data_IF_621490339786
#
_entry.id   IF_621490339786
#
_cell.length_a   1.000
_cell.length_b   1.000
_cell.length_c   1.000
_cell.angle_alpha   90.00
_cell.angle_beta   90.00
_cell.angle_gamma   90.00
#
_symmetry.space_group_name_H-M   'P 1'
#
loop_
_entity.id
_entity.type
_entity.pdbx_description
1 polymer ?
#
# COMPACT_ATOMS: atom_id res chain seq x y z
N UNK A 1 -22.17 37.27 27.62
CA UNK A 1 -20.15 37.44 28.11
C UNK A 1 -20.42 36.78 29.60
N UNK A 2 -19.00 36.37 29.77
CA UNK A 2 -19.30 35.84 31.63
C UNK A 2 -18.05 37.30 31.23
N UNK A 3 -18.49 38.10 32.76
CA UNK A 3 -17.11 39.27 33.20
C UNK A 3 -16.54 38.38 34.33
N UNK A 4 -15.69 38.21 35.06
CA UNK A 4 -14.75 38.19 36.24
C UNK A 4 -14.79 39.68 36.67
N UNK A 5 -15.63 40.17 38.52
CA UNK A 5 -14.99 41.42 38.56
C UNK A 5 -14.01 41.63 39.76
N UNK A 6 -13.21 40.24 39.79
CA UNK A 6 -12.41 40.09 40.91
C UNK A 6 -12.81 39.86 42.28
N UNK A 7 -14.07 38.76 42.04
CA UNK A 7 -15.12 37.96 43.52
C UNK A 7 -15.78 36.70 42.69
N UNK A 8 -16.33 37.26 41.34
CA UNK A 8 -17.32 36.33 40.93
C UNK A 8 -17.35 36.47 39.53
N UNK A 9 -17.78 35.41 38.79
CA UNK A 9 -18.03 35.54 37.43
C UNK A 9 -19.82 35.92 37.29
N UNK A 10 -20.14 37.14 35.99
CA UNK A 10 -21.54 37.16 36.43
C UNK A 10 -21.59 37.39 34.76
N UNK A 11 -22.60 36.71 34.36
CA UNK A 11 -23.05 36.68 33.36
C UNK A 11 -23.71 38.28 32.51
N UNK A 12 -22.70 38.78 31.29
CA UNK A 12 -23.06 40.17 30.61
C UNK A 12 -24.78 39.48 29.98
N UNK A 13 -25.48 40.30 29.57
CA UNK A 13 -26.42 40.11 28.61
C UNK A 13 -26.21 40.81 28.17
N UNK A 14 -25.79 40.44 26.79
CA UNK A 14 -25.44 41.46 25.48
C UNK A 14 -26.95 42.40 25.09
N UNK A 15 -27.13 43.85 24.93
CA UNK A 15 -28.53 44.40 25.00
C UNK A 15 -28.94 44.80 23.88
N UNK A 16 -29.64 44.40 22.80
CA UNK A 16 -29.56 44.82 21.24
C UNK A 16 -28.48 43.87 20.15
N UNK A 17 -29.13 43.27 19.89
CA UNK A 17 -28.26 42.58 18.30
C UNK A 17 -28.56 41.12 18.15
N UNK A 18 -27.98 40.39 17.04
CA UNK A 18 -28.61 39.35 16.56
C UNK A 18 -27.64 38.48 17.41
N UNK A 19 -28.14 36.98 17.58
CA UNK A 19 -27.78 35.87 18.83
C UNK A 19 -26.74 35.49 17.02
N UNK A 20 -25.34 35.36 17.64
CA UNK A 20 -24.27 34.82 16.95
C UNK A 20 -24.07 33.43 17.42
N UNK A 21 -23.70 32.76 16.78
CA UNK A 21 -23.06 31.12 17.49
C UNK A 21 -21.77 31.12 16.41
N UNK A 22 -21.08 30.58 17.09
CA UNK A 22 -19.61 30.67 16.99
C UNK A 22 -18.13 29.78 17.42
N UNK A 23 -17.37 29.69 16.74
CA UNK A 23 -16.11 28.85 17.08
C UNK A 23 -15.08 29.59 17.08
N UNK A 24 -13.71 29.34 17.70
CA UNK A 24 -12.79 29.77 17.24
C UNK A 24 -12.47 31.57 17.86
N UNK A 25 -13.03 31.41 19.23
CA UNK A 25 -13.58 33.24 19.38
C UNK A 25 -12.10 33.22 20.21
N UNK A 26 -11.47 34.40 19.90
CA UNK A 26 -10.25 35.30 20.14
C UNK A 26 -10.47 36.65 20.41
N UNK A 27 -9.69 37.17 22.05
CA UNK A 27 -9.48 38.64 22.50
C UNK A 27 -8.42 39.00 21.41
N UNK A 28 -8.27 39.79 20.26
CA UNK A 28 -7.66 40.48 19.63
C UNK A 28 -6.70 41.63 19.96
N UNK A 29 -7.52 42.39 20.86
CA UNK A 29 -6.46 44.10 21.86
C UNK A 29 -8.57 44.07 22.20
N UNK A 30 -8.08 44.42 23.96
CA UNK A 30 -8.71 44.72 24.94
C UNK A 30 -9.92 45.50 24.42
N UNK A 31 -11.32 45.33 24.27
CA UNK A 31 -12.00 45.73 23.89
C UNK A 31 -12.75 44.95 22.56
N UNK A 32 -11.93 44.14 21.95
CA UNK A 32 -12.28 43.62 21.01
C UNK A 32 -11.82 42.05 20.85
N UNK A 33 -13.28 41.22 20.86
CA UNK A 33 -12.96 39.82 20.43
C UNK A 33 -13.47 39.53 18.81
N UNK A 34 -12.82 38.69 17.98
CA UNK A 34 -13.22 38.29 16.99
C UNK A 34 -13.61 36.04 17.02
N UNK A 35 -14.14 36.28 16.70
CA UNK A 35 -14.60 34.71 15.86
C UNK A 35 -15.14 34.16 14.62
N UNK A 36 -15.01 33.33 14.77
CA UNK A 36 -16.00 32.70 13.23
C UNK A 36 -17.46 31.91 13.20
N UNK A 37 -18.01 31.91 12.38
CA UNK A 37 -19.48 31.78 12.48
C UNK A 37 -19.79 30.91 11.06
N UNK A 38 -20.79 30.37 11.01
CA UNK A 38 -21.59 29.59 9.49
C UNK A 38 -21.15 30.42 8.33
N UNK A 39 -21.39 32.27 8.81
CA UNK A 39 -21.33 33.27 7.76
C UNK A 39 -20.61 33.69 7.67
N UNK A 40 -19.38 33.38 8.24
CA UNK A 40 -17.78 34.41 7.99
C UNK A 40 -17.61 34.52 9.58
N UNK A 41 -16.47 35.34 9.11
CA UNK A 41 -15.71 35.67 10.52
C UNK A 41 -16.60 37.26 11.58
N UNK A 42 -16.67 37.69 12.48
CA UNK A 42 -17.66 38.07 13.22
C UNK A 42 -16.39 38.94 14.51
N UNK A 43 -16.35 40.48 14.48
CA UNK A 43 -15.80 41.17 15.80
C UNK A 43 -16.73 41.86 16.44
N UNK A 44 -16.35 41.56 17.70
CA UNK A 44 -17.23 42.16 18.48
C UNK A 44 -16.64 42.98 19.40
N UNK A 45 -16.97 44.06 18.87
CA UNK A 45 -16.61 45.47 19.88
C UNK A 45 -16.97 45.67 21.02
N UNK A 46 -16.21 46.31 22.47
CA UNK A 46 -17.04 46.18 23.50
C UNK A 46 -16.45 47.20 24.36
N UNK A 47 -17.15 48.06 25.02
CA UNK A 47 -16.68 48.77 26.06
C UNK A 47 -16.66 48.05 27.06
N UNK A 48 -15.90 49.04 28.69
CA UNK A 48 -15.77 48.35 30.02
C UNK A 48 -16.53 48.06 30.42
N UNK A 49 -18.25 47.61 30.14
CA UNK A 49 -19.32 47.07 30.35
C UNK A 49 -19.50 45.84 29.77
N UNK A 50 -19.06 45.53 28.98
CA UNK A 50 -19.62 44.35 27.75
C UNK A 50 -20.00 44.41 27.05
N UNK A 51 -20.80 45.66 26.57
CA UNK A 51 -22.06 46.03 26.02
C UNK A 51 -20.71 46.44 24.76
N UNK A 52 -21.35 45.99 23.45
CA UNK A 52 -20.99 46.43 22.10
C UNK A 52 -21.36 46.02 21.20
N UNK A 53 -21.09 45.77 19.82
CA UNK A 53 -21.57 46.17 18.68
C UNK A 53 -20.48 45.02 17.70
N UNK A 54 -21.33 44.10 17.03
CA UNK A 54 -21.25 43.31 15.74
C UNK A 54 -20.92 43.43 14.85
N UNK A 55 -19.51 43.31 14.44
CA UNK A 55 -18.98 43.66 12.54
C UNK A 55 -18.94 42.40 11.81
N UNK A 56 -19.46 42.39 10.65
CA UNK A 56 -19.49 41.61 9.76
C UNK A 56 -18.06 41.55 8.94
N UNK A 57 -17.39 41.24 9.30
CA UNK A 57 -15.93 41.26 7.77
C UNK A 57 -16.30 40.87 6.97
N UNK A 58 -15.67 41.88 5.60
CA UNK A 58 -16.13 41.44 4.33
C UNK A 58 -15.26 40.23 3.30
N UNK A 59 -16.23 39.84 3.17
CA UNK A 59 -15.44 38.71 2.56
C UNK A 59 -14.62 38.81 0.84
N UNK A 60 -13.65 38.31 1.13
CA UNK A 60 -13.02 38.53 -0.26
C UNK A 60 -14.15 37.94 -1.60
N UNK A 61 -13.78 37.59 -2.74
CA UNK A 61 -14.22 37.47 -3.90
C UNK A 61 -13.85 35.58 -3.62
N UNK A 62 -12.87 35.42 -3.40
CA UNK A 62 -12.10 34.46 -3.80
C UNK A 62 -12.54 33.46 -2.32
N UNK A 63 -13.08 33.54 -1.37
CA UNK A 63 -13.89 33.19 -0.58
C UNK A 63 -14.93 32.00 -0.70
N UNK A 64 -14.07 30.90 0.11
CA UNK A 64 -15.70 29.60 -0.43
C UNK A 64 -17.45 30.21 -0.37
N UNK A 65 -17.58 29.49 -1.50
CA UNK A 65 -19.12 29.86 -1.74
C UNK A 65 -20.37 29.12 -0.30
N UNK A 66 -19.59 28.22 -0.15
CA UNK A 66 -20.32 27.74 1.54
C UNK A 66 -20.13 28.20 2.73
N UNK A 67 -19.24 29.32 2.57
CA UNK A 67 -19.03 30.35 3.70
C UNK A 67 -18.29 30.07 5.01
N UNK A 68 -18.25 28.45 5.05
CA UNK A 68 -17.26 27.53 6.55
C UNK A 68 -16.07 28.12 6.53
N UNK A 69 -16.00 27.82 8.08
CA UNK A 69 -14.14 28.18 8.17
C UNK A 69 -13.72 27.38 9.22
N UNK A 70 -12.45 26.84 8.31
CA UNK A 70 -12.24 25.86 9.35
C UNK A 70 -10.89 26.11 10.15
N UNK A 71 -10.55 27.28 10.11
CA UNK A 71 -9.75 27.60 11.31
C UNK A 71 -9.38 29.28 11.43
N UNK A 72 -9.25 29.64 12.80
CA UNK A 72 -8.40 30.93 12.76
C UNK A 72 -7.60 31.12 14.28
N UNK A 73 -6.07 31.39 13.87
CA UNK A 73 -5.04 31.55 14.43
C UNK A 73 -4.25 32.21 13.99
N UNK A 74 -2.78 32.82 14.73
CA UNK A 74 -1.98 33.61 14.93
C UNK A 74 -1.02 32.92 13.54
N UNK A 75 -0.30 33.68 12.85
CA UNK A 75 1.31 33.65 12.49
C UNK A 75 1.97 34.60 12.50
N UNK A 76 3.30 34.79 12.50
CA UNK A 76 4.28 35.69 13.02
C UNK A 76 3.78 36.70 14.15
N UNK A 77 3.32 36.10 14.94
CA UNK A 77 2.93 36.51 16.73
C UNK A 77 1.33 37.33 16.25
N UNK A 78 1.58 37.67 15.65
CA UNK A 78 0.45 38.76 15.41
C UNK A 78 -0.44 38.88 14.14
N UNK A 79 0.05 38.46 12.97
CA UNK A 79 -0.97 38.12 11.74
C UNK A 79 -1.58 37.17 12.20
N UNK A 80 -3.20 37.46 11.97
CA UNK A 80 -4.63 36.72 12.17
C UNK A 80 -4.74 36.05 11.00
N UNK A 81 -4.52 35.08 10.64
CA UNK A 81 -5.26 34.54 9.85
C UNK A 81 -6.43 33.17 9.82
N UNK A 82 -7.06 32.90 8.64
CA UNK A 82 -8.45 32.33 8.51
C UNK A 82 -8.05 31.17 7.33
N UNK A 83 -9.05 29.81 7.30
CA UNK A 83 -8.85 28.95 6.59
C UNK A 83 -10.10 28.59 6.27
N UNK A 84 -11.14 28.75 5.12
CA UNK A 84 -11.98 28.42 4.86
C UNK A 84 -11.75 26.88 4.31
N UNK A 85 -13.75 26.74 3.81
CA UNK A 85 -13.47 24.68 3.67
C UNK A 85 -12.81 24.28 2.49
N UNK A 86 -12.44 25.23 1.59
CA UNK A 86 -11.51 24.91 0.69
C UNK A 86 -9.75 24.86 1.21
N UNK A 87 -9.26 25.06 2.18
CA UNK A 87 -7.99 25.05 2.88
C UNK A 87 -7.84 26.61 2.15
N UNK A 88 -8.14 27.23 1.82
CA UNK A 88 -7.61 28.49 1.33
C UNK A 88 -7.28 30.01 2.34
N UNK A 89 -6.44 30.03 2.49
CA UNK A 89 -5.55 30.86 3.56
C UNK A 89 -5.82 32.75 3.49
N UNK A 90 -6.57 33.49 4.22
CA UNK A 90 -7.27 34.54 4.18
C UNK A 90 -6.31 35.20 5.44
N UNK A 91 -5.52 36.15 5.12
CA UNK A 91 -5.13 37.40 6.33
C UNK A 91 -6.62 38.01 6.59
N UNK A 92 -6.74 37.98 8.02
CA UNK A 92 -7.61 38.84 8.88
C UNK A 92 -7.04 40.68 9.10
N UNK A 93 -7.98 41.35 8.22
CA UNK A 93 -7.28 42.50 8.24
C UNK A 93 -8.56 43.28 9.11
N UNK A 94 -8.88 43.45 10.65
CA UNK A 94 -9.37 44.08 11.71
C UNK A 94 -9.80 45.20 11.34
N UNK A 95 -8.74 46.41 10.62
CA UNK A 95 -8.87 47.73 10.24
C UNK A 95 -9.28 47.78 9.02
N UNK A 96 -9.33 47.32 8.16
CA UNK A 96 -9.87 47.31 7.25
C UNK A 96 -11.75 46.64 7.47
N UNK A 97 -11.64 45.87 8.30
CA UNK A 97 -12.78 45.07 8.30
C UNK A 97 -12.78 43.61 7.14
N UNK A 98 -11.90 43.71 6.69
CA UNK A 98 -11.99 42.24 5.43
C UNK A 98 -11.18 41.54 5.54
N UNK A 99 -11.40 39.89 4.91
CA UNK A 99 -10.82 39.14 5.16
C UNK A 99 -10.26 39.52 3.10
N UNK A 100 -8.73 39.17 3.63
CA UNK A 100 -8.11 39.20 2.27
C UNK A 100 -7.22 38.00 1.85
N UNK A 101 -7.51 37.45 0.48
CA UNK A 101 -7.04 35.89 -0.10
C UNK A 101 -5.80 36.24 -0.03
N UNK A 102 -4.69 35.35 0.83
CA UNK A 102 -3.21 35.50 0.96
C UNK A 102 -2.53 34.87 -0.27
N UNK A 103 -3.37 34.16 -1.08
CA UNK A 103 -2.29 33.68 -2.41
C UNK A 103 -2.47 32.37 -2.27
N UNK A 104 -2.73 31.81 -0.75
CA UNK A 104 -2.03 30.60 -0.41
C UNK A 104 -3.00 29.64 -0.22
N UNK A 105 -3.00 28.21 0.06
CA UNK A 105 -3.74 27.02 0.00
C UNK A 105 -3.04 25.92 1.56
N UNK A 106 -3.82 25.55 1.77
CA UNK A 106 -2.89 24.33 2.53
C UNK A 106 -3.55 23.13 2.24
N UNK A 107 -4.47 22.68 1.15
CA UNK A 107 -5.14 22.05 0.71
C UNK A 107 -4.34 20.40 0.93
N UNK A 108 -2.88 20.79 0.50
CA UNK A 108 -1.79 19.91 -0.09
C UNK A 108 -1.63 19.50 0.92
N UNK A 109 -1.43 19.80 2.58
CA UNK A 109 -1.26 19.57 4.17
C UNK A 109 -2.17 18.42 4.62
N UNK A 110 -3.28 19.21 4.28
CA UNK A 110 -4.45 18.56 5.33
C UNK A 110 -5.69 18.19 4.60
N UNK A 111 -5.73 18.09 3.54
CA UNK A 111 -6.99 17.93 2.78
C UNK A 111 -6.96 16.30 2.89
N UNK A 112 -6.35 15.92 3.50
CA UNK A 112 -6.54 14.17 3.74
C UNK A 112 -7.31 13.75 5.61
N UNK A 113 -7.82 14.65 6.26
CA UNK A 113 -7.95 14.09 7.27
C UNK A 113 -7.96 15.73 8.40
N UNK A 114 -8.65 15.42 9.63
CA UNK A 114 -8.51 16.10 10.78
C UNK A 114 -6.96 16.78 10.84
N UNK A 115 -7.24 17.91 11.34
CA UNK A 115 -5.80 19.02 11.17
C UNK A 115 -5.85 20.44 12.35
N UNK A 116 -4.75 20.48 12.95
CA UNK A 116 -4.88 21.72 13.48
C UNK A 116 -3.24 22.29 13.43
N UNK A 117 -3.46 23.83 13.96
CA UNK A 117 -2.48 24.49 13.84
C UNK A 117 -2.60 25.26 15.00
N UNK A 118 -1.32 25.58 15.62
CA UNK A 118 -1.16 26.54 16.79
C UNK A 118 0.12 27.22 16.31
N UNK A 119 0.35 28.64 16.85
CA UNK A 119 1.62 29.54 16.83
C UNK A 119 2.06 29.28 18.22
N UNK A 120 3.37 29.30 18.64
CA UNK A 120 4.23 29.01 19.47
C UNK A 120 5.10 30.71 19.32
N UNK A 121 4.45 31.79 20.37
CA UNK A 121 4.61 32.99 20.36
C UNK A 121 6.28 32.95 21.16
N UNK A 122 6.60 32.19 22.15
CA UNK A 122 8.13 31.70 22.74
C UNK A 122 9.19 31.36 21.89
N UNK A 123 8.38 30.69 21.15
CA UNK A 123 9.56 30.39 20.01
C UNK A 123 9.36 31.04 18.56
N UNK A 124 8.98 31.91 17.85
CA UNK A 124 7.96 32.54 17.07
C UNK A 124 8.11 31.45 16.06
N UNK A 125 7.77 30.50 15.60
CA UNK A 125 7.42 29.80 14.77
C UNK A 125 5.90 28.27 15.33
N UNK A 126 5.14 28.13 14.29
CA UNK A 126 4.01 27.76 14.59
C UNK A 126 3.97 25.85 14.42
N UNK A 127 3.09 24.99 14.83
CA UNK A 127 3.03 24.25 14.89
C UNK A 127 1.73 23.18 13.84
N UNK A 128 2.10 22.36 13.25
CA UNK A 128 0.45 21.53 12.34
C UNK A 128 0.69 20.08 12.69
N UNK A 129 -0.63 19.81 12.98
CA UNK A 129 -0.57 18.36 13.25
C UNK A 129 -1.51 17.76 12.05
N UNK A 130 -1.51 16.78 11.10
CA UNK A 130 -2.52 16.36 10.74
C UNK A 130 -2.12 14.63 10.13
N UNK A 131 -2.77 13.87 9.40
CA UNK A 131 -2.72 12.80 9.18
C UNK A 131 -1.08 12.34 8.10
N UNK A 132 -0.63 13.32 7.63
CA UNK A 132 1.16 13.61 7.35
C UNK A 132 1.88 13.62 8.12
N UNK A 133 1.65 13.73 9.53
CA UNK A 133 2.88 14.20 10.70
C UNK A 133 2.35 15.44 11.00
N UNK A 134 3.31 15.42 11.92
CA UNK A 134 3.82 17.02 12.98
C UNK A 134 5.24 17.64 12.25
N UNK A 135 4.46 19.07 12.43
CA UNK A 135 5.29 19.74 11.14
C UNK A 135 5.41 21.00 12.22
N UNK A 136 7.08 21.45 12.00
CA UNK A 136 7.08 22.69 12.30
C UNK A 136 7.13 23.60 11.72
N UNK A 137 6.70 25.00 11.23
CA UNK A 137 6.18 25.55 9.95
C UNK A 137 6.44 27.31 10.63
N UNK A 138 6.82 27.73 9.39
CA UNK A 138 6.90 29.28 9.05
C UNK A 138 6.35 29.96 8.19
N UNK A 139 5.42 31.50 8.48
CA UNK A 139 4.83 31.83 7.16
C UNK A 139 5.46 33.48 6.78
N UNK A 140 5.40 33.09 5.65
CA UNK A 140 5.69 34.59 4.79
C UNK A 140 4.73 34.73 3.87
N UNK A 141 4.58 36.04 3.95
CA UNK A 141 3.55 36.89 3.02
C UNK A 141 3.69 37.08 1.66
N UNK A 142 4.91 36.43 0.96
CA UNK A 142 5.09 36.02 -0.27
C UNK A 142 5.42 34.79 -0.76
N UNK A 143 6.22 33.81 -0.13
CA UNK A 143 6.60 32.83 -0.05
C UNK A 143 4.96 31.23 0.59
N UNK A 144 3.96 31.79 1.63
CA UNK A 144 3.32 30.33 2.12
C UNK A 144 3.54 30.38 3.51
N UNK A 145 3.09 28.98 3.52
CA UNK A 145 3.95 28.48 4.75
C UNK A 145 4.78 27.32 4.48
N UNK A 146 6.28 27.25 4.79
CA UNK A 146 6.87 26.42 4.83
C UNK A 146 6.95 25.26 6.07
N UNK A 147 7.01 24.11 5.88
CA UNK A 147 6.53 22.64 6.59
C UNK A 147 8.20 22.08 7.02
N UNK A 148 8.57 21.61 8.04
CA UNK A 148 9.69 20.92 8.66
C UNK A 148 8.86 19.41 9.27
N UNK A 149 8.71 18.68 8.89
CA UNK A 149 8.47 17.71 9.43
C UNK A 149 9.35 17.13 10.95
N UNK A 150 8.39 17.12 12.02
CA UNK A 150 9.24 16.15 13.19
C UNK A 150 9.01 15.17 12.98
N UNK A 151 9.67 14.02 13.59
CA UNK A 151 9.88 12.57 14.54
C UNK A 151 8.26 12.93 15.39
N UNK A 152 7.01 11.60 14.88
CA UNK A 152 6.12 11.63 15.57
C UNK A 152 5.30 10.22 15.59
N UNK A 153 5.85 8.89 16.09
CA UNK A 153 5.52 8.23 15.60
C UNK A 153 5.22 7.04 16.54
N UNK A 154 5.48 7.66 17.90
CA UNK A 154 5.24 6.23 19.39
C UNK A 154 3.67 6.22 19.96
N UNK A 155 2.65 7.84 19.03
CA UNK A 155 1.39 7.65 18.96
C UNK A 155 0.82 7.04 17.49
N UNK A 156 -0.41 7.49 17.84
CA UNK A 156 -1.15 6.84 16.47
C UNK A 156 -1.75 8.59 16.59
N UNK A 157 -1.40 8.86 15.32
CA UNK A 157 -2.32 10.71 14.93
C UNK A 157 -3.72 10.29 14.76
N UNK A 158 -4.33 8.85 14.65
CA UNK A 158 -5.73 8.75 14.61
C UNK A 158 -5.95 8.45 16.34
N UNK A 159 -5.27 8.31 17.11
CA UNK A 159 -5.55 8.46 18.52
C UNK A 159 -5.70 9.95 19.04
N UNK A 160 -4.95 10.94 18.47
CA UNK A 160 -5.45 12.47 18.80
C UNK A 160 -6.77 12.75 18.55
N UNK A 161 -6.96 13.89 19.33
CA UNK A 161 -7.80 15.18 19.14
C UNK A 161 -7.65 15.86 17.90
N UNK A 162 -5.88 16.00 17.80
CA UNK A 162 -5.37 16.87 16.60
C UNK A 162 -5.38 18.17 17.38
N UNK A 163 -5.92 18.68 18.70
CA UNK A 163 -5.90 19.78 19.41
C UNK A 163 -3.92 20.18 19.97
N UNK A 164 -3.35 21.05 19.92
CA UNK A 164 -2.23 20.94 20.04
C UNK A 164 -2.09 22.56 20.87
N UNK A 165 -1.26 21.97 21.73
CA UNK A 165 -0.35 23.35 22.89
C UNK A 165 0.48 23.59 22.84
N UNK A 166 1.67 24.56 22.34
CA UNK A 166 3.05 24.43 22.52
C UNK A 166 3.18 25.33 24.17
N UNK A 167 4.09 25.34 24.67
CA UNK A 167 5.11 26.41 25.68
C UNK A 167 6.26 25.90 25.78
N UNK A 168 6.64 27.13 25.80
CA UNK A 168 8.46 27.13 25.90
C UNK A 168 9.11 27.62 24.65
N UNK A 169 9.99 27.53 24.74
CA UNK A 169 11.25 27.62 23.00
C UNK A 169 12.58 27.22 23.66
N UNK A 170 13.23 26.60 22.12
CA UNK A 170 14.38 26.14 22.01
C UNK A 170 14.55 24.48 22.84
N UNK A 171 15.25 24.17 23.69
CA UNK A 171 15.21 22.89 23.81
C UNK A 171 14.65 22.48 25.47
N UNK A 172 13.94 23.57 25.62
CA UNK A 172 12.57 23.42 26.78
C UNK A 172 11.40 23.48 26.32
N UNK A 173 11.24 23.29 25.01
CA UNK A 173 10.22 22.94 23.94
C UNK A 173 8.63 22.04 24.05
N UNK A 174 8.19 22.42 24.80
CA UNK A 174 6.76 21.30 24.58
C UNK A 174 6.02 21.06 24.19
N UNK A 175 5.34 20.39 23.36
CA UNK A 175 4.27 20.04 22.75
C UNK A 175 3.26 19.25 23.39
N UNK A 176 1.97 19.69 23.95
CA UNK A 176 0.94 19.10 24.44
C UNK A 176 -0.25 18.41 23.87
N UNK A 177 -0.42 17.37 23.52
CA UNK A 177 -1.35 16.58 22.93
C UNK A 177 -2.59 16.45 23.60
N UNK A 178 -3.90 17.07 22.98
CA UNK A 178 -5.14 15.65 23.83
C UNK A 178 -5.24 14.46 23.21
N UNK A 179 -5.55 13.50 23.28
CA UNK A 179 -6.56 12.57 22.78
C UNK A 179 -7.61 12.31 22.59
N UNK A 180 -8.12 11.23 21.84
CA UNK A 180 -10.06 11.32 21.88
C UNK A 180 -10.23 9.76 23.56
N UNK A 181 -9.31 8.99 23.73
CA UNK A 181 -9.58 8.48 24.89
C UNK A 181 -9.25 9.34 26.47
N UNK A 182 -9.33 10.41 26.52
CA UNK A 182 -8.89 11.08 27.94
C UNK A 182 -7.52 11.15 28.07
N UNK A 183 -6.37 11.11 27.51
CA UNK A 183 -4.73 10.90 27.41
C UNK A 183 -4.47 12.42 27.29
N UNK A 184 -3.67 12.94 27.81
CA UNK A 184 -2.64 13.77 27.28
C UNK A 184 -1.28 13.68 27.14
N UNK A 185 -0.55 14.15 26.28
CA UNK A 185 1.03 13.36 25.74
C UNK A 185 1.74 14.57 25.98
N UNK A 186 2.65 14.57 26.68
CA UNK A 186 3.96 15.45 26.24
C UNK A 186 4.73 15.01 25.52
N UNK A 187 5.49 16.07 24.67
CA UNK A 187 5.90 15.38 23.17
C UNK A 187 7.13 17.05 23.58
N UNK A 188 8.53 16.64 23.57
CA UNK A 188 9.47 17.17 23.82
C UNK A 188 10.25 16.85 22.44
N UNK A 189 10.31 18.30 21.14
CA UNK A 189 11.04 18.48 19.90
C UNK A 189 12.20 18.02 19.97
N UNK A 190 13.22 18.53 20.89
CA UNK A 190 14.22 18.72 21.25
C UNK A 190 15.29 17.36 21.09
N UNK A 191 14.29 16.37 22.17
CA UNK A 191 14.67 15.14 22.64
C UNK A 191 13.84 13.96 21.33
N UNK A 192 12.99 14.38 21.01
CA UNK A 192 12.56 13.48 19.33
C UNK A 192 13.34 13.79 18.55
N UNK A 193 14.75 14.66 18.42
CA UNK A 193 15.64 15.06 16.91
C UNK A 193 16.82 14.19 17.68
N UNK A 194 16.64 13.66 18.99
CA UNK A 194 18.39 13.46 19.99
C UNK A 194 18.40 11.88 19.92
N UNK A 195 16.97 11.20 19.62
CA UNK A 195 16.75 9.85 19.71
C UNK A 195 17.43 9.61 17.77
N UNK A 196 18.29 8.78 18.03
CA UNK A 196 18.17 8.53 16.50
C UNK A 196 17.16 7.28 16.40
N UNK A 197 16.93 6.96 14.65
CA UNK A 197 15.86 6.18 14.71
C UNK A 197 17.06 5.18 15.21
N UNK A 198 16.09 4.14 15.77
CA UNK A 198 17.23 2.82 15.63
C UNK A 198 16.94 2.33 14.29
N UNK A 199 17.84 1.76 13.73
CA UNK A 199 17.92 0.90 12.64
C UNK A 199 18.31 -0.34 13.16
N UNK A 200 16.78 -0.96 12.79
CA UNK A 200 17.18 -2.29 13.05
C UNK A 200 17.09 -3.00 10.88
N UNK A 201 16.96 -3.90 10.97
CA UNK A 201 16.69 -5.19 9.78
C UNK A 201 15.66 -5.64 10.16
N UNK A 202 14.72 -5.74 8.89
CA UNK A 202 13.58 -7.00 8.80
C UNK A 202 13.93 -8.20 9.28
N UNK A 203 13.28 -9.08 9.82
CA UNK A 203 13.79 -10.00 10.31
C UNK A 203 13.38 -11.23 9.73
N UNK A 204 13.51 -12.16 8.77
CA UNK A 204 13.39 -13.67 8.73
C UNK A 204 12.85 -14.27 9.38
N UNK A 205 11.76 -14.73 10.20
CA UNK A 205 11.46 -15.37 11.46
C UNK A 205 11.76 -17.13 11.14
N UNK A 206 11.01 -17.43 10.47
CA UNK A 206 11.08 -18.56 9.37
C UNK A 206 10.27 -19.00 7.77
N UNK A 207 10.66 -20.13 7.36
CA UNK A 207 10.24 -20.73 6.18
C UNK A 207 9.91 -21.67 6.23
N UNK A 208 8.95 -21.81 5.80
CA UNK A 208 8.00 -23.07 5.72
C UNK A 208 7.83 -23.73 4.38
N UNK A 209 7.33 -25.12 4.00
CA UNK A 209 6.76 -25.59 3.24
C UNK A 209 6.12 -26.49 2.95
N UNK A 210 5.08 -26.35 2.37
CA UNK A 210 3.95 -27.21 2.67
C UNK A 210 3.28 -27.33 4.08
N UNK A 211 3.59 -26.58 4.92
CA UNK A 211 3.11 -26.04 6.22
C UNK A 211 4.26 -26.96 7.04
N UNK A 212 5.02 -27.81 6.80
CA UNK A 212 6.07 -27.98 7.87
C UNK A 212 7.79 -26.87 7.78
N UNK A 213 8.59 -26.81 8.51
CA UNK A 213 9.47 -25.94 8.83
C UNK A 213 10.72 -26.07 7.97
N UNK A 214 11.55 -25.09 7.20
CA UNK A 214 12.58 -25.45 6.44
C UNK A 214 13.78 -24.68 6.93
N UNK A 215 14.87 -24.56 6.88
CA UNK A 215 15.99 -23.76 7.51
C UNK A 215 15.68 -22.55 6.76
N UNK A 216 16.01 -21.39 7.92
CA UNK A 216 16.11 -20.29 7.44
C UNK A 216 16.96 -20.00 6.10
N UNK A 217 18.47 -20.82 6.34
CA UNK A 217 19.25 -20.57 4.86
C UNK A 217 19.41 -21.53 4.15
N UNK A 218 18.30 -21.97 3.67
CA UNK A 218 18.02 -23.36 2.72
C UNK A 218 19.41 -23.27 1.33
N UNK A 219 19.68 -24.32 1.27
CA UNK A 219 20.82 -24.48 0.21
C UNK A 219 20.30 -24.90 -1.44
N UNK A 220 19.68 -25.72 -1.02
CA UNK A 220 18.57 -26.34 -1.77
C UNK A 220 17.50 -27.03 -1.28
N UNK A 221 16.49 -26.74 -1.79
CA UNK A 221 14.87 -27.53 -2.03
C UNK A 221 14.90 -28.15 -2.81
N UNK A 222 13.84 -29.88 -2.21
CA UNK A 222 13.55 -30.79 -3.67
C UNK A 222 12.39 -29.83 -4.24
N UNK A 223 12.37 -30.20 -6.09
CA UNK A 223 10.76 -29.55 -6.36
C UNK A 223 9.58 -29.78 -5.83
N UNK A 224 9.41 -30.85 -4.99
CA UNK A 224 8.21 -31.12 -4.03
C UNK A 224 7.92 -30.07 -2.93
N UNK A 225 8.71 -29.28 -2.41
CA UNK A 225 8.99 -28.18 -1.33
C UNK A 225 9.07 -26.93 -2.76
N UNK A 226 8.11 -26.57 -3.43
CA UNK A 226 8.46 -25.44 -4.25
C UNK A 226 7.07 -24.47 -3.65
N UNK A 227 6.06 -24.68 -2.53
CA UNK A 227 5.28 -23.87 -2.24
C UNK A 227 6.21 -23.19 -0.64
N UNK A 228 6.70 -21.97 -1.19
CA UNK A 228 7.11 -21.35 0.48
C UNK A 228 6.36 -19.96 0.99
N UNK A 229 6.44 -20.38 2.03
CA UNK A 229 5.58 -19.00 3.56
C UNK A 229 6.83 -18.64 4.46
N UNK A 230 7.22 -17.49 4.06
CA UNK A 230 7.83 -16.66 4.17
C UNK A 230 7.38 -15.87 5.67
N UNK A 231 7.52 -16.30 6.79
CA UNK A 231 7.59 -15.02 8.03
C UNK A 231 8.24 -14.20 8.24
N UNK A 232 8.18 -13.49 8.14
CA UNK A 232 8.88 -12.06 9.19
C UNK A 232 8.49 -11.06 9.80
N UNK A 233 9.60 -10.80 10.25
CA UNK A 233 9.45 -9.47 11.84
C UNK A 233 10.17 -8.57 11.61
N UNK A 234 9.60 -7.13 12.30
CA UNK A 234 10.59 -6.16 12.42
C UNK A 234 10.78 -5.69 14.18
N UNK A 235 11.75 -5.60 14.84
CA UNK A 235 12.19 -5.43 15.81
C UNK A 235 11.95 -4.48 16.86
N UNK A 236 10.89 -3.39 16.73
CA UNK A 236 10.59 -2.28 17.13
C UNK A 236 9.50 -2.65 18.05
N UNK A 237 9.39 -2.52 19.50
CA UNK A 237 8.44 -2.31 20.65
C UNK A 237 7.15 -1.70 20.36
N UNK A 238 6.33 -1.66 20.60
CA UNK A 238 4.78 -1.05 20.59
C UNK A 238 4.98 -0.11 19.04
N UNK A 239 5.12 -0.60 17.92
CA UNK A 239 4.57 -0.40 17.04
C UNK A 239 4.41 -1.52 15.88
N UNK A 240 4.27 -2.69 16.26
CA UNK A 240 4.13 -4.02 15.79
C UNK A 240 2.60 -3.79 14.94
N UNK A 241 1.40 -3.50 15.43
CA UNK A 241 0.29 -3.04 14.56
C UNK A 241 0.34 -2.00 13.70
N UNK A 242 1.46 -1.35 13.41
CA UNK A 242 1.74 -0.31 12.73
C UNK A 242 2.69 -0.59 11.33
N UNK A 243 3.90 -1.68 11.50
CA UNK A 243 4.92 -2.27 10.84
C UNK A 243 4.58 -2.25 9.36
N UNK A 244 4.56 -1.85 8.52
CA UNK A 244 4.25 -2.40 7.05
C UNK A 244 5.29 -2.98 6.37
N UNK A 245 5.48 -4.12 5.67
CA UNK A 245 6.35 -4.82 4.88
C UNK A 245 6.50 -5.02 3.51
N UNK A 246 7.49 -4.69 2.44
CA UNK A 246 7.51 -5.09 1.45
C UNK A 246 8.45 -5.83 0.79
N UNK A 247 8.11 -6.69 0.12
CA UNK A 247 8.87 -8.07 -0.21
C UNK A 247 8.90 -8.02 -1.93
N UNK A 248 10.32 -9.17 -1.95
CA UNK A 248 10.48 -9.22 -3.80
C UNK A 248 11.21 -10.78 -3.74
N UNK A 249 10.76 -11.25 -4.68
CA UNK A 249 11.10 -12.74 -5.06
C UNK A 249 12.24 -12.24 -6.32
N UNK A 250 13.65 -12.45 -6.25
CA UNK A 250 14.40 -12.36 -7.45
C UNK A 250 14.04 -13.48 -8.55
N UNK A 251 13.83 -13.48 -9.33
CA UNK A 251 13.86 -14.27 -10.97
C UNK A 251 12.22 -14.51 -10.80
N UNK A 252 11.40 -14.19 -10.08
CA UNK A 252 10.01 -14.60 -9.65
C UNK A 252 9.06 -12.93 -9.91
N UNK A 253 9.46 -11.92 -9.44
CA UNK A 253 8.69 -11.05 -9.02
C UNK A 253 9.23 -9.87 -9.62
N UNK A 254 8.41 -9.02 -10.62
CA UNK A 254 9.13 -7.80 -11.54
C UNK A 254 9.74 -6.23 -10.35
N UNK A 255 9.17 -6.91 -9.34
CA UNK A 255 9.27 -4.88 -8.23
C UNK A 255 8.94 -5.18 -7.07
N UNK A 256 9.41 -4.69 -6.38
CA UNK A 256 9.03 -4.80 -4.68
C UNK A 256 7.74 -4.27 -4.70
N UNK A 257 6.98 -5.16 -3.74
CA UNK A 257 5.78 -5.48 -3.77
C UNK A 257 5.06 -3.90 -2.58
N UNK A 258 3.68 -3.53 -2.80
CA UNK A 258 3.49 -2.40 -2.21
C UNK A 258 3.89 -2.63 -0.61
N UNK A 259 3.70 -1.76 0.35
CA UNK A 259 3.91 -1.80 1.70
C UNK A 259 2.32 -2.02 2.13
N UNK A 260 2.28 -3.37 3.20
CA UNK A 260 1.56 -3.72 3.83
C UNK A 260 1.42 -4.47 5.19
N UNK A 261 0.26 -4.09 6.08
CA UNK A 261 0.45 -5.02 7.52
C UNK A 261 0.41 -6.53 7.19
N UNK A 262 1.23 -7.15 6.28
CA UNK A 262 1.00 -8.53 6.15
C UNK A 262 2.70 -9.12 6.50
N UNK A 263 2.68 -9.73 7.57
CA UNK A 263 3.90 -10.27 8.16
C UNK A 263 4.44 -11.85 7.78
N UNK A 264 3.41 -12.17 6.72
CA UNK A 264 3.79 -13.10 5.75
C UNK A 264 3.93 -12.97 4.11
N UNK A 265 4.37 -13.70 3.08
CA UNK A 265 4.83 -13.98 2.44
C UNK A 265 5.02 -15.56 1.62
N UNK A 266 3.71 -15.11 0.87
CA UNK A 266 3.40 -16.78 0.45
C UNK A 266 3.64 -16.65 -1.02
N UNK A 267 4.61 -17.51 -1.38
CA UNK A 267 4.75 -18.08 -3.29
C UNK A 267 4.70 -19.57 -3.64
N UNK A 268 3.91 -19.64 -4.34
CA UNK A 268 3.42 -20.87 -4.89
C UNK A 268 3.74 -21.23 -6.37
N UNK A 269 3.86 -23.36 -6.32
CA UNK A 269 4.35 -23.62 -7.83
C UNK A 269 6.04 -23.41 -8.00
N UNK A 270 7.10 -22.87 -7.53
CA UNK A 270 7.89 -21.90 -7.98
C UNK A 270 8.29 -23.15 -8.84
N UNK A 271 9.12 -22.75 -10.30
CA UNK A 271 9.70 -23.53 -10.50
C UNK A 271 11.14 -23.65 -10.42
N UNK A 272 12.10 -24.76 -11.18
CA UNK A 272 12.94 -24.89 -10.92
C UNK A 272 14.13 -23.69 -10.85
N UNK A 273 14.92 -23.25 -10.21
CA UNK A 273 15.87 -22.06 -9.94
C UNK A 273 16.08 -21.97 -9.29
N UNK A 274 17.58 -20.29 -9.32
CA UNK A 274 17.65 -20.00 -8.32
C UNK A 274 17.02 -18.33 -7.54
N UNK A 275 16.91 -18.00 -6.85
CA UNK A 275 15.80 -17.47 -6.18
C UNK A 275 16.60 -16.72 -4.69
N UNK A 276 15.92 -15.56 -4.99
CA UNK A 276 16.90 -14.52 -3.59
C UNK A 276 14.91 -13.96 -3.29
N UNK A 277 15.27 -14.10 -1.91
CA UNK A 277 13.99 -13.85 -1.36
C UNK A 277 14.27 -12.27 -0.22
N UNK A 278 13.52 -11.34 -0.66
CA UNK A 278 14.21 -9.70 -0.11
C UNK A 278 12.64 -9.04 0.49
N UNK A 279 12.56 -8.73 2.04
CA UNK A 279 12.26 -8.22 2.93
C UNK A 279 12.62 -6.61 3.54
N UNK A 280 12.37 -5.91 3.25
CA UNK A 280 12.09 -4.61 4.23
C UNK A 280 10.71 -4.07 4.96
N UNK A 281 11.41 -3.65 6.37
CA UNK A 281 10.02 -2.86 6.95
C UNK A 281 10.22 -1.68 6.94
N UNK A 282 8.59 -0.93 7.15
CA UNK A 282 8.69 0.64 6.93
C UNK A 282 7.86 0.90 8.75
N UNK A 283 8.33 1.42 9.46
CA UNK A 283 7.85 1.71 10.73
C UNK A 283 7.09 2.47 10.78
N UNK A 284 5.77 2.98 11.77
CA UNK A 284 5.15 3.86 12.39
C UNK A 284 5.70 5.53 11.72
N UNK A 285 6.95 5.46 11.85
CA UNK A 285 7.38 6.84 11.74
C UNK A 285 7.45 7.45 10.00
N UNK A 286 7.58 5.82 9.13
CA UNK A 286 7.74 5.90 7.65
C UNK A 286 9.19 6.08 7.47
N UNK A 287 9.98 5.20 8.65
CA UNK A 287 11.28 5.26 8.58
C UNK A 287 11.97 3.81 7.55
N UNK A 288 12.28 3.45 6.96
CA UNK A 288 12.38 2.03 5.76
C UNK A 288 13.86 1.59 6.63
N UNK A 289 13.64 -0.06 7.04
CA UNK A 289 14.26 -0.58 7.63
C UNK A 289 15.67 -0.99 6.19
N UNK A 290 16.85 -1.29 6.70
CA UNK A 290 17.94 -2.24 5.96
C UNK A 290 17.41 -3.16 5.06
N UNK A 291 17.32 -3.45 4.11
CA UNK A 291 16.82 -5.02 3.34
C UNK A 291 17.67 -6.56 4.41
N UNK A 292 16.91 -7.33 4.00
CA UNK A 292 17.21 -8.50 5.03
C UNK A 292 16.84 -9.60 3.43
N UNK A 293 18.12 -10.68 3.13
CA UNK A 293 17.28 -10.93 2.10
C UNK A 293 17.98 -12.92 2.64
N UNK A 294 17.73 -13.58 1.82
CA UNK A 294 17.88 -15.21 1.88
C UNK A 294 17.97 -15.82 0.46
N UNK A 295 18.93 -16.63 0.22
CA UNK A 295 19.34 -17.00 -0.76
C UNK A 295 18.92 -18.45 -1.03
N UNK A 296 18.46 -18.83 -1.89
CA UNK A 296 17.59 -20.81 -1.88
C UNK A 296 17.75 -20.95 -3.40
N UNK A 297 17.56 -22.40 -3.91
CA UNK A 297 17.52 -23.03 -4.87
C UNK A 297 16.88 -24.22 -4.67
N UNK A 298 15.64 -24.45 -5.95
CA UNK A 298 14.87 -24.71 -6.16
C UNK A 298 15.43 -25.92 -7.10
N UNK A 299 15.29 -27.36 -6.43
CA UNK A 299 15.67 -28.43 -7.71
C UNK A 299 14.93 -28.72 -8.91
N UNK A 300 15.46 -28.97 -10.15
CA UNK A 300 14.58 -29.91 -11.35
C UNK A 300 13.67 -31.26 -10.46
N UNK A 301 12.56 -31.20 -10.85
CA UNK A 301 11.35 -32.36 -10.61
C UNK A 301 12.55 -33.88 -11.81
N UNK A 302 12.17 -34.74 -10.75
CA UNK A 302 12.76 -35.86 -11.05
C UNK A 302 12.99 -36.64 -12.91
N UNK A 303 11.80 -36.39 -13.38
CA UNK A 303 11.37 -36.46 -14.77
C UNK A 303 12.15 -35.42 -15.83
N UNK A 304 11.94 -34.30 -15.45
CA UNK A 304 13.44 -33.66 -15.78
C UNK A 304 14.66 -33.58 -15.71
N UNK A 305 14.84 -34.64 -15.43
CA UNK A 305 17.03 -35.10 -14.94
C UNK A 305 17.30 -35.21 -16.57
N UNK A 306 18.22 -34.92 -16.36
CA UNK A 306 19.45 -35.92 -17.68
C UNK A 306 18.97 -37.14 -17.38
N UNK A 307 18.93 -37.62 -16.58
CA UNK A 307 18.79 -39.09 -16.21
C UNK A 307 17.36 -39.98 -16.86
N UNK A 308 16.96 -38.84 -16.65
CA UNK A 308 14.89 -39.36 -17.17
C UNK A 308 15.23 -38.97 -18.65
N UNK A 309 15.52 -38.29 -19.16
CA UNK A 309 15.74 -38.01 -20.70
C UNK A 309 16.48 -39.27 -21.15
N UNK A 310 17.71 -39.42 -20.98
CA UNK A 310 18.45 -40.58 -21.24
C UNK A 310 17.23 -42.13 -21.03
N UNK A 311 16.44 -42.55 -20.17
CA UNK A 311 15.63 -43.05 -20.14
C UNK A 311 14.90 -42.86 -21.47
N UNK A 312 14.02 -41.90 -21.26
CA UNK A 312 13.25 -41.74 -22.54
C UNK A 312 13.88 -41.60 -23.77
N UNK A 313 14.89 -41.53 -24.08
CA UNK A 313 15.56 -41.69 -25.49
C UNK A 313 15.88 -43.52 -25.58
N UNK A 314 16.37 -43.88 -24.59
CA UNK A 314 16.25 -45.48 -24.52
C UNK A 314 14.93 -46.28 -24.66
N UNK A 315 13.61 -45.61 -24.20
CA UNK A 315 12.67 -46.33 -25.03
C UNK A 315 11.71 -45.73 -25.67
N UNK A 316 12.60 -45.11 -26.48
CA UNK A 316 11.99 -44.49 -27.77
C UNK A 316 13.32 -45.06 -28.90
N UNK A 317 14.00 -45.50 -28.90
CA UNK A 317 15.06 -46.14 -29.26
C UNK A 317 14.30 -47.74 -29.47
N UNK A 318 14.28 -48.22 -27.92
CA UNK A 318 12.93 -49.43 -27.89
C UNK A 318 11.90 -50.23 -28.99
N UNK A 319 11.44 -48.91 -28.62
CA UNK A 319 9.93 -48.76 -29.08
C UNK A 319 10.23 -49.04 -31.18
N UNK A 320 11.18 -48.07 -31.20
CA UNK A 320 11.73 -48.37 -32.78
C UNK A 320 11.94 -49.30 -33.16
N UNK A 321 12.81 -50.22 -32.60
CA UNK A 321 13.49 -51.50 -32.84
C UNK A 321 12.26 -52.39 -32.38
N UNK A 322 11.14 -52.43 -31.95
CA UNK A 322 9.97 -53.52 -31.86
C UNK A 322 9.04 -52.96 -33.09
N UNK A 323 8.61 -51.60 -33.45
CA UNK A 323 8.14 -51.31 -34.38
C UNK A 323 8.90 -51.96 -35.76
N UNK A 324 10.10 -51.47 -36.17
CA UNK A 324 10.94 -51.92 -36.96
C UNK A 324 10.98 -53.57 -37.17
N UNK A 325 10.83 -54.59 -36.17
CA UNK A 325 10.50 -55.96 -36.37
C UNK A 325 9.17 -56.30 -36.64
N UNK A 326 8.12 -55.89 -36.25
CA UNK A 326 6.73 -55.75 -36.27
C UNK A 326 6.74 -55.57 -37.79
N UNK A 327 6.92 -54.43 -38.63
CA UNK A 327 7.31 -54.10 -40.05
C UNK A 327 7.79 -55.11 -40.66
N UNK A 328 8.89 -56.09 -40.66
CA UNK A 328 9.61 -57.01 -41.01
C UNK A 328 8.83 -58.46 -40.96
N UNK A 329 8.30 -58.26 -39.78
CA UNK A 329 7.25 -59.84 -39.43
C UNK A 329 6.22 -59.47 -40.82
N UNK A 330 5.32 -58.06 -40.86
CA UNK A 330 4.61 -57.83 -41.55
C UNK A 330 5.18 -57.89 -43.23
N UNK A 331 5.92 -57.46 -43.44
CA UNK A 331 6.63 -57.72 -44.51
C UNK A 331 6.85 -59.32 -45.27
N UNK A 332 7.39 -59.42 -44.32
CA UNK A 332 7.43 -61.35 -44.53
C UNK A 332 6.27 -62.24 -44.72
N UNK A 333 5.01 -61.74 -43.80
CA UNK A 333 3.81 -62.46 -43.63
C UNK A 333 3.19 -62.26 -45.53
N UNK A 334 3.08 -61.13 -45.39
CA UNK A 334 2.78 -60.95 -47.31
C UNK A 334 3.41 -61.09 -48.25
N UNK A 335 4.92 -61.22 -48.05
CA UNK A 335 5.55 -62.14 -49.29
C UNK A 335 5.23 -63.56 -49.37
N UNK A 336 5.17 -64.31 -48.20
CA UNK A 336 4.33 -64.96 -48.22
C UNK A 336 3.05 -65.94 -48.67
N UNK A 337 2.37 -64.54 -48.18
CA UNK A 337 1.12 -64.81 -48.84
C UNK A 337 0.82 -64.33 -50.51
N UNK A 338 1.77 -63.44 -50.59
CA UNK A 338 2.11 -63.33 -52.35
C UNK A 338 2.12 -64.47 -52.94
N UNK A 339 3.27 -65.06 -52.24
CA UNK A 339 3.96 -66.65 -53.14
C UNK A 339 3.19 -67.44 -53.03
N UNK A 340 2.40 -67.55 -51.84
CA UNK A 340 0.95 -68.81 -52.16
C UNK A 340 -0.16 -68.76 -52.72
N UNK A 341 -0.44 -67.70 -53.38
CA UNK A 341 -1.14 -66.76 -54.12
C UNK A 341 -0.78 -66.97 -55.70
N UNK A 342 0.28 -66.98 -55.96
CA UNK A 342 1.02 -67.27 -57.42
C UNK A 342 1.06 -68.52 -57.53
N UNK A 343 1.36 -69.56 -56.14
CA UNK A 343 1.50 -71.11 -56.55
C UNK A 343 0.17 -71.58 -56.76
N UNK A 344 -1.25 -71.25 -56.41
CA UNK A 344 -2.39 -71.41 -56.39
C UNK A 344 -2.63 -71.02 -57.55
N UNK A 345 -2.18 -69.77 -58.30
CA UNK A 345 -2.52 -69.59 -59.78
C UNK A 345 -2.17 -70.44 -60.46
N UNK A 346 -0.89 -70.02 -60.43
CA UNK A 346 0.15 -71.22 -61.45
C UNK A 346 -0.64 -73.39 -61.27
N UNK A 347 -0.99 -73.63 -59.81
CA UNK A 347 -1.65 -75.03 -60.23
C UNK A 347 -3.42 -74.68 -60.71
N UNK A 348 -3.90 -73.45 -60.64
CA UNK A 348 -5.45 -73.26 -61.59
C UNK A 348 -4.98 -73.21 -63.19
N UNK A 349 -3.91 -72.26 -63.84
CA UNK A 349 -3.66 -72.36 -64.97
C UNK A 349 -3.08 -73.98 -65.47
N UNK A 350 -2.58 -75.19 -64.85
CA UNK A 350 -1.93 -76.22 -64.81
C UNK A 350 -3.40 -76.89 -65.26
N UNK A 351 -3.99 -76.84 -63.97
CA UNK A 351 -5.38 -77.43 -64.10
C UNK A 351 -6.27 -77.33 -65.09
N UNK A 352 -6.63 -75.77 -65.70
CA UNK A 352 -6.70 -75.17 -66.66
C UNK A 352 -6.56 -75.94 -68.05
N UNK A 353 -5.36 -76.12 -68.56
CA UNK A 353 -4.36 -76.30 -69.34
C UNK A 353 -4.71 -78.48 -69.61
N UNK A 354 -4.58 -78.92 -68.00
CA UNK A 354 -5.12 -80.05 -68.21
C UNK A 354 -6.34 -80.52 -68.73
N UNK A 355 -7.19 -79.70 -68.90
CA UNK A 355 -8.97 -79.65 -69.05
C UNK A 355 -8.77 -80.31 -71.32
N UNK A 356 -9.31 -81.11 -70.91
CA UNK A 356 -9.70 -81.55 -72.70
C UNK A 356 -10.21 -80.58 -73.30
N UNK A 357 -9.64 -79.61 -74.24
CA UNK A 357 -10.12 -79.05 -75.20
C UNK A 357 -11.55 -79.41 -76.32
N UNK A 358 -11.81 -81.02 -76.13
CA UNK A 358 -11.64 -81.87 -76.92
C UNK A 358 -12.73 -83.28 -75.99
N UNK A 359 -13.77 -83.40 -76.03
CA UNK A 359 -14.31 -84.50 -75.50
C UNK A 359 -13.87 -86.01 -76.33
N UNK A 360 -13.30 -87.06 -75.30
CA UNK A 360 -12.77 -88.25 -76.16
C UNK A 360 -13.89 -89.23 -76.70
N UNK A 361 -13.81 -89.12 -77.81
CA UNK A 361 -14.40 -90.49 -78.55
C UNK A 361 -14.61 -91.58 -78.29
N UNK A 362 -15.13 -92.02 -77.78
CA UNK A 362 -15.34 -93.89 -77.31
C UNK A 362 -16.12 -94.65 -78.36
N UNK A 363 -14.76 -95.27 -78.99
CA UNK A 363 -15.87 -96.20 -80.09
C UNK A 363 -16.38 -97.44 -79.14
N UNK A 364 -18.18 -98.08 -78.95
CA UNK A 364 -18.59 -98.80 -78.91
C UNK A 364 -19.50 -98.52 -77.71
N UNK A 365 -20.16 -97.25 -77.43
CA UNK A 365 -20.83 -96.69 -76.95
C UNK A 365 -22.23 -95.82 -77.80
N UNK A 366 -22.91 -96.21 -78.40
CA UNK A 366 -24.16 -95.90 -78.51
C UNK A 366 -24.85 -95.78 -77.21
N UNK A 367 -25.84 -94.95 -76.79
CA UNK A 367 -27.10 -94.40 -76.85
C UNK A 367 -27.46 -93.56 -75.62
N UNK A 368 -28.18 -92.28 -75.79
CA UNK A 368 -29.26 -91.86 -76.22
C UNK A 368 -29.01 -90.01 -76.70
N UNK A 369 -30.16 -89.75 -77.92
CA UNK A 369 -30.74 -88.20 -77.41
C UNK A 369 -31.57 -87.73 -76.27
#
# INVERSE_FOLDING_TARGET
LHQFNGKVWKQIKIIGGEKYSGNNLRETEPGKIIFTTRKGIVEFIYDATGQGTFVNLKQDKSFSKTKQLNGLFYVNDQLLVSVDSTFKVFVVDSKAQKLRYSGFSLDEMVSDGLWNYTYNKDAGYGWLVCKKGLFKTYFDLKKGFTYEKYPFYKVDLDELSYRVLPEGSGDNEVIWFGSQENKLYRYLPALALKEPAQQFKALIRSISSNGEPVPIVPETLPFSQNNLVFEVAYPLYGTENKTTFSYWLENQDDAWSEYKKDFKKEYTNLHEGTYTFHVKAMDASGHISDETSVKFKISPPWYRTIFAYLVYLGLLVYLFILFGKYQAKKSRGKAEDERRMAELEAAKDLQNRMLPKTLPKVEGLEIAS
#
